data_IF_690615228575
#
_entry.id   IF_690615228575
#
_cell.length_a   1.000
_cell.length_b   1.000
_cell.length_c   1.000
_cell.angle_alpha   90.00
_cell.angle_beta   90.00
_cell.angle_gamma   90.00
#
_symmetry.space_group_name_H-M   'P 1'
#
loop_
_entity.id
_entity.type
_entity.pdbx_description
1 polymer ?
#
# COMPACT_ATOMS: atom_id res chain seq x y z
N UNK A 1 -2.48 -20.31 -12.68
CA UNK A 1 -2.05 -19.73 -11.54
C UNK A 1 -2.16 -18.52 -11.32
N UNK A 2 -2.71 -18.47 -9.93
CA UNK A 2 -2.87 -17.29 -9.67
C UNK A 2 -1.65 -16.06 -9.53
N UNK A 3 -2.03 -15.06 -10.87
CA UNK A 3 -0.93 -14.04 -10.77
C UNK A 3 -0.09 -13.27 -9.85
N UNK A 4 0.91 -13.09 -10.14
CA UNK A 4 2.19 -12.61 -9.18
C UNK A 4 1.81 -11.59 -8.61
N UNK A 5 1.04 -12.10 -7.39
CA UNK A 5 0.97 -10.96 -6.36
C UNK A 5 1.45 -9.74 -6.25
N UNK A 6 2.42 -8.97 -6.97
CA UNK A 6 3.22 -7.77 -6.96
C UNK A 6 2.40 -6.77 -7.41
N UNK A 7 1.67 -6.51 -5.96
CA UNK A 7 0.98 -5.31 -6.54
C UNK A 7 2.15 -3.98 -6.10
N UNK A 8 2.65 -3.14 -7.25
CA UNK A 8 3.67 -2.24 -7.05
C UNK A 8 2.78 -1.05 -6.59
N UNK A 9 2.80 -1.49 -4.83
CA UNK A 9 2.63 -0.19 -4.20
C UNK A 9 3.62 0.14 -3.09
N UNK A 10 3.75 1.46 -2.48
CA UNK A 10 5.12 1.88 -1.65
C UNK A 10 4.16 1.99 -0.59
N UNK A 11 5.00 1.71 0.72
CA UNK A 11 4.44 1.58 2.16
C UNK A 11 5.06 3.23 2.68
N UNK A 12 4.35 3.69 3.39
CA UNK A 12 5.07 4.93 3.70
C UNK A 12 4.57 4.81 5.02
N UNK A 13 5.23 5.54 6.13
CA UNK A 13 4.65 5.95 7.79
C UNK A 13 3.62 7.20 8.01
N UNK A 14 3.57 7.70 8.60
CA UNK A 14 2.85 9.33 8.41
C UNK A 14 3.45 10.29 7.56
N UNK A 15 4.20 9.82 6.56
CA UNK A 15 4.82 10.94 5.25
C UNK A 15 4.02 10.69 3.98
N UNK A 16 3.20 11.66 3.50
CA UNK A 16 2.33 11.55 2.22
C UNK A 16 3.24 10.90 1.37
N UNK A 17 3.18 9.68 0.72
CA UNK A 17 4.15 9.41 -0.89
C UNK A 17 3.64 9.80 -2.00
N UNK A 18 4.34 10.58 -2.95
CA UNK A 18 3.56 11.21 -4.00
C UNK A 18 4.46 10.85 -5.23
N UNK A 19 4.20 10.82 -6.23
CA UNK A 19 4.67 9.90 -7.72
C UNK A 19 5.53 11.17 -8.12
N UNK A 20 6.02 11.17 -9.26
CA UNK A 20 7.26 12.10 -9.97
C UNK A 20 6.42 13.45 -10.43
N UNK A 21 4.99 13.30 -10.39
CA UNK A 21 4.24 14.96 -10.43
C UNK A 21 3.84 15.53 -9.57
N UNK A 22 3.87 15.04 -8.06
CA UNK A 22 3.57 15.22 -7.19
C UNK A 22 2.12 14.66 -6.69
N UNK A 23 1.56 13.47 -7.70
CA UNK A 23 0.29 12.99 -7.18
C UNK A 23 0.12 12.28 -6.08
N UNK A 24 -0.05 11.68 -5.14
CA UNK A 24 -0.63 11.03 -4.42
C UNK A 24 -2.01 10.19 -4.55
N UNK A 25 -1.60 9.16 -5.67
CA UNK A 25 -2.88 8.21 -6.01
C UNK A 25 -2.84 6.70 -5.68
N UNK A 26 -4.05 6.41 -5.17
CA UNK A 26 -4.20 4.68 -4.94
C UNK A 26 -5.01 4.19 -5.67
N UNK A 27 -4.85 3.25 -6.59
CA UNK A 27 -6.81 2.46 -6.80
C UNK A 27 -6.60 1.98 -5.75
N UNK A 28 -8.13 1.78 -5.63
CA UNK A 28 -9.02 1.39 -4.66
C UNK A 28 -8.36 -0.35 -4.76
N UNK A 29 -8.45 -1.11 -5.94
CA UNK A 29 -7.74 -2.49 -5.67
C UNK A 29 -6.48 -2.59 -5.31
N UNK A 30 -5.45 -1.99 -5.20
CA UNK A 30 -4.45 -2.05 -4.83
C UNK A 30 -4.47 -1.55 -3.06
N UNK A 31 -5.69 -0.88 -2.97
CA UNK A 31 -5.90 -0.66 -1.39
C UNK A 31 -6.38 -1.65 -0.95
N UNK A 32 -7.15 -2.59 -1.08
CA UNK A 32 -7.67 -3.47 -1.02
C UNK A 32 -6.33 -4.79 -0.74
N UNK A 33 -5.77 -5.02 -1.60
CA UNK A 33 -4.60 -6.26 -1.66
C UNK A 33 -3.55 -5.55 -0.11
N UNK A 34 -3.39 -4.47 -0.46
CA UNK A 34 -2.73 -3.83 1.13
C UNK A 34 -2.86 -4.26 2.13
N UNK A 35 -4.38 -4.03 2.24
CA UNK A 35 -4.66 -4.47 3.49
C UNK A 35 -5.14 -6.11 3.47
N UNK A 36 -5.56 -6.45 2.58
CA UNK A 36 -5.20 -8.22 3.02
C UNK A 36 -4.15 -8.70 3.66
N UNK A 37 -2.72 -8.11 2.83
CA UNK A 37 -1.04 -8.27 3.40
C UNK A 37 -0.91 -7.97 5.14
N UNK A 38 -1.18 -7.14 5.50
CA UNK A 38 -1.49 -6.43 6.36
C UNK A 38 -2.01 -7.26 7.70
N UNK A 39 -3.14 -7.87 7.10
CA UNK A 39 -3.84 -8.80 8.01
C UNK A 39 -3.25 -10.21 7.85
N UNK A 40 -2.67 -11.02 6.78
CA UNK A 40 -1.83 -12.21 6.34
C UNK A 40 -0.76 -12.16 7.06
N UNK A 41 0.12 -10.67 6.88
CA UNK A 41 1.24 -10.68 7.73
C UNK A 41 1.65 -9.42 8.53
N UNK A 42 1.36 -9.04 9.81
CA UNK A 42 1.21 -8.06 9.97
C UNK A 42 2.15 -7.14 10.51
N UNK A 43 2.42 -6.27 10.11
CA UNK A 43 3.87 -5.62 10.09
C UNK A 43 3.59 -3.90 10.84
N UNK A 44 2.45 -3.15 10.76
CA UNK A 44 1.97 -2.31 11.10
C UNK A 44 1.15 -2.29 12.47
N UNK A 45 1.33 -2.80 13.92
CA UNK A 45 1.00 -2.87 15.02
C UNK A 45 0.58 -1.67 15.72
N UNK A 46 -0.80 -1.49 15.84
CA UNK A 46 -1.02 0.01 16.67
C UNK A 46 -0.26 0.82 16.40
N UNK A 47 0.13 1.52 14.77
CA UNK A 47 0.60 2.46 14.43
C UNK A 47 -0.18 2.69 13.25
N UNK A 48 -0.31 4.03 12.78
CA UNK A 48 -0.60 4.43 10.99
C UNK A 48 0.44 3.81 10.34
N UNK A 49 -0.25 3.83 8.74
CA UNK A 49 0.94 3.28 7.57
C UNK A 49 -0.19 3.95 6.46
N UNK A 50 0.59 4.06 5.45
CA UNK A 50 0.17 4.56 4.47
C UNK A 50 0.61 4.01 3.22
N UNK A 51 -0.12 3.84 2.43
CA UNK A 51 0.33 3.09 0.67
C UNK A 51 -0.32 3.70 -0.25
N UNK A 52 0.23 4.01 -1.31
CA UNK A 52 0.37 4.96 -2.17
C UNK A 52 0.81 4.56 -3.75
N UNK A 53 1.35 4.77 -4.53
CA UNK A 53 2.13 4.57 -6.26
C UNK A 53 2.86 5.37 -6.86
#
# INVERSE_FOLDING_TARGET
>A
APGERTGAYRIGGDVLLTDENGDSHLSGQYLAVALVDEIETPAHRRTRFTVAY
#
